data_IF_424567344144
#
_entry.id   IF_424567344144
#
_cell.length_a   1.000
_cell.length_b   1.000
_cell.length_c   1.000
_cell.angle_alpha   90.00
_cell.angle_beta   90.00
_cell.angle_gamma   90.00
#
_symmetry.space_group_name_H-M   'P 1'
#
loop_
_entity.id
_entity.type
_entity.pdbx_description
1 polymer ?
2 non-polymer ?
3 non-polymer ?
4 non-polymer ?
5 water ?
#
# COMPACT_ATOMS: atom_id res chain seq x y z
N UNK A 1 -20.11 -10.46 14.89
CA UNK A 1 -20.25 -8.97 14.82
C UNK A 1 -19.19 -8.36 13.91
N UNK A 2 -19.07 -7.05 13.96
CA UNK A 2 -17.91 -6.36 13.40
C UNK A 2 -16.70 -6.61 14.30
N UNK A 3 -15.57 -6.95 13.66
CA UNK A 3 -14.29 -7.20 14.36
C UNK A 3 -13.64 -5.92 14.86
N UNK A 4 -13.84 -4.84 14.13
CA UNK A 4 -13.33 -3.56 14.57
C UNK A 4 -13.65 -2.47 13.58
N UNK A 5 -13.14 -1.27 13.89
CA UNK A 5 -13.35 -0.08 13.08
C UNK A 5 -12.02 0.36 12.46
N UNK A 6 -12.07 0.81 11.22
CA UNK A 6 -10.90 1.25 10.49
C UNK A 6 -11.08 2.65 9.98
N UNK A 7 -10.24 3.57 10.41
CA UNK A 7 -10.29 4.94 9.91
C UNK A 7 -9.39 5.05 8.70
N UNK A 8 -9.94 5.63 7.65
CA UNK A 8 -9.22 5.78 6.39
C UNK A 8 -9.75 6.95 5.56
N UNK A 9 -9.40 6.98 4.27
CA UNK A 9 -9.94 7.96 3.33
C UNK A 9 -10.93 7.25 2.42
N UNK A 10 -11.75 8.04 1.72
CA UNK A 10 -12.68 7.45 0.76
C UNK A 10 -11.96 6.82 -0.44
N UNK A 11 -12.48 5.67 -0.84
CA UNK A 11 -11.93 4.94 -1.95
C UNK A 11 -10.67 4.19 -1.58
N UNK A 12 -9.84 3.97 -2.58
CA UNK A 12 -8.67 3.14 -2.39
C UNK A 12 -7.48 4.00 -1.94
N UNK A 13 -6.94 3.64 -0.79
CA UNK A 13 -5.90 4.40 -0.16
C UNK A 13 -4.67 3.50 -0.11
N UNK A 14 -3.49 4.04 -0.40
CA UNK A 14 -2.35 3.16 -0.63
C UNK A 14 -1.87 2.45 0.64
N UNK A 15 -2.18 2.97 1.84
CA UNK A 15 -1.72 2.34 3.09
C UNK A 15 -2.84 1.55 3.78
N UNK A 16 -3.97 1.43 3.07
CA UNK A 16 -5.16 0.79 3.62
C UNK A 16 -5.56 -0.49 2.88
N UNK A 17 -5.20 -0.63 1.62
CA UNK A 17 -5.82 -1.66 0.79
C UNK A 17 -5.57 -3.06 1.33
N UNK A 18 -4.35 -3.38 1.71
CA UNK A 18 -4.08 -4.74 2.21
C UNK A 18 -4.86 -5.04 3.48
N UNK A 19 -5.02 -4.04 4.34
CA UNK A 19 -5.74 -4.21 5.59
C UNK A 19 -7.20 -4.67 5.29
N UNK A 20 -7.92 -3.94 4.46
CA UNK A 20 -9.21 -4.37 3.97
C UNK A 20 -9.13 -5.79 3.37
N UNK A 21 -8.16 -6.00 2.49
CA UNK A 21 -8.03 -7.30 1.83
C UNK A 21 -7.89 -8.49 2.76
N UNK A 22 -6.98 -8.47 3.73
CA UNK A 22 -6.77 -9.66 4.54
C UNK A 22 -7.88 -9.76 5.61
N UNK A 23 -8.61 -8.70 5.83
CA UNK A 23 -9.70 -8.78 6.81
C UNK A 23 -10.83 -9.61 6.19
N UNK A 24 -11.19 -9.25 4.95
CA UNK A 24 -12.15 -10.03 4.19
C UNK A 24 -11.67 -11.50 4.05
N UNK A 25 -10.45 -11.70 3.57
CA UNK A 25 -9.97 -13.05 3.39
C UNK A 25 -9.97 -13.86 4.69
N UNK A 26 -9.83 -13.19 5.82
CA UNK A 26 -9.82 -13.86 7.13
C UNK A 26 -11.20 -13.91 7.74
N UNK A 27 -12.19 -13.40 7.01
CA UNK A 27 -13.56 -13.40 7.44
C UNK A 27 -13.88 -12.48 8.63
N UNK A 28 -13.17 -11.35 8.70
CA UNK A 28 -13.41 -10.33 9.73
C UNK A 28 -14.07 -9.10 9.15
N UNK A 29 -15.28 -8.85 9.64
CA UNK A 29 -16.07 -7.71 9.22
C UNK A 29 -15.48 -6.43 9.78
N UNK A 30 -15.44 -5.36 9.01
CA UNK A 30 -14.87 -4.10 9.51
C UNK A 30 -15.80 -2.97 9.23
N UNK A 31 -15.90 -2.06 10.18
CA UNK A 31 -16.66 -0.85 10.00
C UNK A 31 -15.67 0.14 9.42
N UNK A 32 -15.94 0.63 8.23
CA UNK A 32 -15.00 1.53 7.56
C UNK A 32 -15.45 2.96 7.74
N UNK A 33 -14.70 3.69 8.53
CA UNK A 33 -14.86 5.12 8.65
C UNK A 33 -14.02 5.88 7.64
N UNK A 34 -14.68 6.47 6.65
CA UNK A 34 -13.99 7.18 5.59
C UNK A 34 -13.89 8.65 5.88
N UNK A 35 -14.20 9.04 7.11
CA UNK A 35 -14.09 10.43 7.52
C UNK A 35 -13.10 10.54 8.64
N UNK A 36 -11.90 11.04 8.32
CA UNK A 36 -10.79 11.01 9.26
C UNK A 36 -10.85 12.10 10.32
N UNK A 37 -10.24 11.81 11.47
CA UNK A 37 -9.91 12.79 12.51
C UNK A 37 -11.13 13.24 13.31
N UNK A 38 -12.16 12.39 13.34
CA UNK A 38 -13.25 12.56 14.28
C UNK A 38 -12.66 12.38 15.69
N UNK A 39 -13.42 12.70 16.74
CA UNK A 39 -12.97 12.37 18.09
C UNK A 39 -12.53 10.92 18.23
N UNK A 40 -13.27 9.99 17.65
CA UNK A 40 -12.91 8.58 17.68
C UNK A 40 -11.53 8.27 17.07
N UNK A 41 -11.23 8.85 15.90
CA UNK A 41 -9.96 8.65 15.24
C UNK A 41 -8.77 9.18 16.05
N UNK A 42 -8.87 10.43 16.55
CA UNK A 42 -7.85 11.04 17.40
C UNK A 42 -7.61 10.24 18.71
N UNK A 43 -8.61 9.53 19.14
CA UNK A 43 -8.46 8.69 20.29
C UNK A 43 -7.39 7.60 20.05
N UNK A 44 -7.19 7.26 18.78
CA UNK A 44 -6.25 6.21 18.42
C UNK A 44 -4.95 6.85 17.95
N UNK A 45 -5.09 7.72 16.95
CA UNK A 45 -4.02 8.47 16.39
C UNK A 45 -4.18 9.96 16.69
N UNK A 46 -3.53 10.40 17.76
CA UNK A 46 -3.48 11.82 18.15
C UNK A 46 -2.97 12.79 17.05
N UNK A 47 -2.14 12.28 16.15
CA UNK A 47 -1.66 13.04 15.02
C UNK A 47 -2.59 12.98 13.80
N UNK A 48 -3.67 12.20 13.94
CA UNK A 48 -4.71 12.10 12.94
C UNK A 48 -4.35 11.30 11.69
N UNK A 49 -3.66 10.19 11.86
CA UNK A 49 -3.07 9.51 10.73
C UNK A 49 -3.87 8.31 10.33
N UNK A 50 -3.96 8.14 9.04
CA UNK A 50 -4.66 7.05 8.41
C UNK A 50 -3.67 6.05 7.83
N UNK A 51 -3.87 4.76 8.07
CA UNK A 51 -4.95 4.11 8.80
C UNK A 51 -4.77 4.14 10.31
N UNK A 52 -5.91 4.09 11.02
CA UNK A 52 -5.94 3.82 12.46
C UNK A 52 -7.00 2.77 12.69
N UNK A 53 -6.83 1.97 13.72
CA UNK A 53 -7.73 0.85 13.97
C UNK A 53 -8.14 0.73 15.44
N UNK A 54 -9.38 0.31 15.65
CA UNK A 54 -9.83 -0.13 16.94
C UNK A 54 -10.77 -1.32 16.80
N UNK A 55 -10.43 -2.42 17.50
CA UNK A 55 -11.27 -3.60 17.51
C UNK A 55 -12.61 -3.39 18.20
N UNK A 56 -13.52 -4.36 18.08
CA UNK A 56 -14.71 -4.42 18.94
C UNK A 56 -14.18 -4.71 20.33
N UNK A 57 -13.14 -5.53 20.32
CA UNK A 57 -12.16 -5.65 21.37
C UNK A 57 -12.01 -4.35 22.11
N UNK A 58 -11.89 -3.31 21.29
CA UNK A 58 -11.53 -1.96 21.66
C UNK A 58 -10.00 -1.78 21.83
N UNK A 59 -9.25 -2.84 21.53
CA UNK A 59 -7.82 -2.75 21.18
C UNK A 59 -7.52 -1.68 20.11
N UNK A 60 -6.55 -0.80 20.37
CA UNK A 60 -6.20 0.30 19.43
C UNK A 60 -4.87 0.11 18.67
N UNK A 61 -4.86 0.54 17.42
CA UNK A 61 -3.66 0.49 16.58
C UNK A 61 -3.65 1.57 15.52
N UNK A 62 -2.51 2.25 15.45
CA UNK A 62 -1.88 2.78 14.21
C UNK A 62 -0.68 1.89 14.29
N UNK A 63 0.27 1.67 13.42
CA UNK A 63 0.57 2.06 12.07
C UNK A 63 0.18 1.01 11.02
N UNK A 64 0.22 1.33 9.72
CA UNK A 64 -0.31 0.37 8.71
C UNK A 64 0.34 -1.02 8.73
N UNK A 65 1.67 -1.12 8.86
CA UNK A 65 2.27 -2.42 8.98
C UNK A 65 1.68 -3.18 10.17
N UNK A 66 1.56 -2.51 11.30
CA UNK A 66 1.05 -3.16 12.50
C UNK A 66 -0.40 -3.63 12.35
N UNK A 67 -1.21 -2.83 11.70
CA UNK A 67 -2.60 -3.16 11.58
C UNK A 67 -2.73 -4.38 10.66
N UNK A 68 -2.00 -4.34 9.55
CA UNK A 68 -2.10 -5.37 8.53
C UNK A 68 -1.62 -6.69 9.11
N UNK A 69 -0.49 -6.67 9.79
CA UNK A 69 -0.01 -7.87 10.42
C UNK A 69 -0.99 -8.36 11.50
N UNK A 70 -1.63 -7.46 12.23
CA UNK A 70 -2.47 -7.87 13.35
C UNK A 70 -3.67 -8.66 12.82
N UNK A 71 -4.41 -8.00 11.93
CA UNK A 71 -5.57 -8.56 11.26
C UNK A 71 -5.24 -9.91 10.56
N UNK A 72 -4.07 -10.01 9.95
CA UNK A 72 -3.66 -11.19 9.20
C UNK A 72 -3.39 -12.33 10.18
N UNK A 73 -2.58 -12.05 11.20
CA UNK A 73 -2.24 -13.05 12.21
C UNK A 73 -3.48 -13.68 12.90
N UNK A 74 -4.65 -13.03 12.81
CA UNK A 74 -5.88 -13.56 13.40
C UNK A 74 -6.17 -14.98 12.94
N UNK A 75 -6.02 -15.24 11.65
CA UNK A 75 -6.14 -16.58 11.11
C UNK A 75 -4.81 -17.33 11.23
N UNK A 76 -4.79 -18.38 12.06
CA UNK A 76 -3.56 -19.12 12.38
C UNK A 76 -3.20 -20.06 11.27
N UNK A 77 -4.12 -20.24 10.33
CA UNK A 77 -3.88 -21.09 9.18
C UNK A 77 -3.46 -20.29 7.94
N UNK A 78 -3.27 -18.98 8.09
CA UNK A 78 -2.99 -18.11 6.95
C UNK A 78 -1.73 -18.56 6.24
N UNK A 79 -1.67 -18.31 4.95
CA UNK A 79 -0.46 -18.59 4.18
C UNK A 79 0.15 -17.27 3.69
N UNK A 80 -0.32 -16.16 4.26
CA UNK A 80 0.11 -14.85 3.83
C UNK A 80 1.30 -14.34 4.62
N UNK A 81 1.89 -15.18 5.48
CA UNK A 81 3.03 -14.73 6.27
C UNK A 81 4.19 -15.67 6.21
N UNK A 82 4.35 -16.37 5.09
CA UNK A 82 5.57 -17.11 4.84
C UNK A 82 5.57 -18.52 5.42
N UNK A 83 6.39 -19.39 4.84
CA UNK A 83 6.57 -20.79 5.24
C UNK A 83 7.29 -20.94 6.59
N UNK A 84 8.12 -19.97 6.90
CA UNK A 84 9.16 -20.12 7.90
C UNK A 84 9.70 -18.74 8.38
N UNK A 85 10.69 -18.72 9.26
CA UNK A 85 11.22 -17.46 9.82
C UNK A 85 11.86 -16.56 8.77
N UNK A 86 12.42 -17.13 7.73
CA UNK A 86 13.10 -16.28 6.76
C UNK A 86 12.13 -15.51 5.87
N UNK A 87 11.20 -16.24 5.28
CA UNK A 87 10.14 -15.65 4.50
C UNK A 87 9.34 -14.62 5.30
N UNK A 88 9.16 -14.82 6.60
CA UNK A 88 8.50 -13.83 7.43
C UNK A 88 9.29 -12.55 7.49
N UNK A 89 10.56 -12.65 7.89
CA UNK A 89 11.46 -11.52 7.87
C UNK A 89 11.45 -10.83 6.51
N UNK A 90 11.42 -11.62 5.43
CA UNK A 90 11.36 -11.04 4.06
C UNK A 90 10.06 -10.25 3.80
N UNK A 91 8.95 -10.76 4.33
CA UNK A 91 7.71 -10.08 4.19
C UNK A 91 7.81 -8.75 4.93
N UNK A 92 8.45 -8.75 6.11
CA UNK A 92 8.66 -7.54 6.92
C UNK A 92 9.54 -6.59 6.11
N UNK A 93 10.59 -7.09 5.46
CA UNK A 93 11.49 -6.27 4.69
C UNK A 93 10.79 -5.50 3.59
N UNK A 94 9.95 -6.15 2.81
CA UNK A 94 9.36 -5.47 1.65
C UNK A 94 8.31 -4.50 2.08
N UNK A 95 7.60 -4.85 3.14
CA UNK A 95 6.59 -3.97 3.71
C UNK A 95 7.22 -2.68 4.20
N UNK A 96 8.37 -2.78 4.88
CA UNK A 96 9.09 -1.57 5.38
C UNK A 96 9.77 -0.80 4.24
N UNK A 97 10.35 -1.50 3.27
CA UNK A 97 10.98 -0.82 2.14
C UNK A 97 9.93 -0.04 1.35
N UNK A 98 8.82 -0.68 0.98
CA UNK A 98 7.81 0.02 0.21
C UNK A 98 7.27 1.23 0.99
N UNK A 99 7.03 1.07 2.28
CA UNK A 99 6.42 2.11 3.09
C UNK A 99 7.33 3.29 3.42
N UNK A 100 8.64 3.09 3.48
CA UNK A 100 9.56 4.19 3.78
C UNK A 100 10.36 4.64 2.56
N UNK A 101 10.85 3.73 1.74
CA UNK A 101 11.67 4.16 0.62
C UNK A 101 10.86 4.44 -0.67
N UNK A 102 9.59 4.09 -0.70
CA UNK A 102 8.79 4.37 -1.88
C UNK A 102 7.64 5.33 -1.56
N UNK A 103 6.76 5.01 -0.63
CA UNK A 103 5.63 5.87 -0.37
C UNK A 103 6.07 7.22 0.17
N UNK A 104 7.01 7.24 1.11
CA UNK A 104 7.40 8.50 1.69
C UNK A 104 8.06 9.34 0.62
N UNK A 105 8.94 8.77 -0.21
CA UNK A 105 9.55 9.60 -1.26
C UNK A 105 8.56 9.98 -2.35
N UNK A 106 7.65 9.07 -2.73
CA UNK A 106 6.67 9.44 -3.74
C UNK A 106 5.70 10.52 -3.23
N UNK A 107 5.48 10.56 -1.92
CA UNK A 107 4.59 11.55 -1.35
C UNK A 107 5.15 12.94 -1.55
N UNK A 108 6.46 13.10 -1.38
CA UNK A 108 7.06 14.44 -1.54
C UNK A 108 7.22 14.80 -3.02
N UNK A 109 7.07 13.82 -3.89
CA UNK A 109 7.02 14.10 -5.32
C UNK A 109 5.64 14.58 -5.70
N UNK A 110 4.64 14.20 -4.90
CA UNK A 110 3.25 14.27 -5.32
C UNK A 110 2.55 15.47 -4.74
N UNK A 111 2.69 15.62 -3.44
CA UNK A 111 1.96 16.68 -2.77
C UNK A 111 2.31 18.07 -3.35
N UNK A 112 3.57 18.35 -3.68
CA UNK A 112 3.70 19.69 -4.25
C UNK A 112 2.85 19.85 -5.53
N UNK A 113 2.77 18.80 -6.31
CA UNK A 113 2.09 18.88 -7.58
C UNK A 113 0.58 18.88 -7.47
N UNK A 114 0.08 18.74 -6.26
CA UNK A 114 -1.35 18.84 -5.99
C UNK A 114 -1.65 20.12 -5.24
N UNK A 115 -0.61 20.90 -4.93
CA UNK A 115 -0.77 22.08 -4.10
C UNK A 115 -1.01 21.91 -2.61
N UNK A 116 -0.74 20.72 -2.06
CA UNK A 116 -0.87 20.53 -0.61
C UNK A 116 0.27 21.19 0.15
N UNK A 117 1.42 21.20 -0.51
CA UNK A 117 2.72 21.48 0.10
C UNK A 117 3.44 22.38 -0.92
N UNK A 118 4.29 23.31 -0.45
CA UNK A 118 4.96 24.27 -1.34
C UNK A 118 5.69 23.57 -2.51
N UNK A 119 5.78 24.20 -3.67
CA UNK A 119 6.32 23.57 -4.87
C UNK A 119 7.63 24.20 -5.36
N UNK A 120 8.62 23.34 -5.62
CA UNK A 120 9.93 23.75 -6.12
C UNK A 120 10.33 22.68 -7.14
N UNK A 121 10.47 23.10 -8.39
CA UNK A 121 10.64 22.16 -9.49
C UNK A 121 11.79 21.21 -9.23
N UNK A 122 12.75 21.69 -8.45
CA UNK A 122 13.99 20.95 -8.23
C UNK A 122 13.84 19.97 -7.07
N UNK A 123 13.17 20.40 -6.00
CA UNK A 123 12.78 19.52 -4.90
C UNK A 123 11.98 18.32 -5.45
N UNK A 124 10.94 18.62 -6.23
CA UNK A 124 10.09 17.59 -6.82
C UNK A 124 10.85 16.64 -7.75
N UNK A 125 11.77 17.17 -8.51
CA UNK A 125 12.57 16.36 -9.40
C UNK A 125 13.49 15.42 -8.61
N UNK A 126 14.02 15.91 -7.50
CA UNK A 126 14.81 15.09 -6.61
C UNK A 126 13.98 13.88 -6.16
N UNK A 127 12.84 14.15 -5.56
CA UNK A 127 12.03 13.06 -5.03
C UNK A 127 11.57 12.11 -6.12
N UNK A 128 11.28 12.63 -7.30
CA UNK A 128 10.83 11.77 -8.37
C UNK A 128 11.89 10.73 -8.69
N UNK A 129 13.16 11.15 -8.75
CA UNK A 129 14.29 10.27 -9.05
C UNK A 129 14.72 9.39 -7.88
N UNK A 130 14.65 9.90 -6.66
CA UNK A 130 14.87 9.07 -5.47
C UNK A 130 13.76 8.02 -5.34
N UNK A 131 12.52 8.38 -5.64
CA UNK A 131 11.47 7.40 -5.66
C UNK A 131 11.76 6.33 -6.70
N UNK A 132 12.15 6.72 -7.91
CA UNK A 132 12.40 5.70 -8.94
C UNK A 132 13.64 4.87 -8.67
N UNK A 133 14.61 5.42 -7.98
CA UNK A 133 15.77 4.60 -7.71
C UNK A 133 15.35 3.53 -6.72
N UNK A 134 14.36 3.79 -5.86
CA UNK A 134 13.92 2.70 -4.94
C UNK A 134 13.07 1.68 -5.71
N UNK A 135 12.21 2.15 -6.60
CA UNK A 135 11.41 1.24 -7.42
C UNK A 135 12.34 0.38 -8.30
N UNK A 136 13.45 0.95 -8.78
CA UNK A 136 14.40 0.19 -9.62
C UNK A 136 14.91 -1.08 -8.95
N UNK A 137 15.15 -1.00 -7.64
CA UNK A 137 15.48 -2.18 -6.87
C UNK A 137 14.42 -3.26 -7.01
N UNK A 138 13.15 -2.88 -7.05
CA UNK A 138 12.11 -3.90 -7.11
C UNK A 138 12.03 -4.50 -8.52
N UNK A 139 12.16 -3.65 -9.53
CA UNK A 139 12.16 -4.06 -10.93
C UNK A 139 13.19 -5.16 -11.17
N UNK A 140 14.32 -4.92 -10.54
CA UNK A 140 15.50 -5.75 -10.71
C UNK A 140 15.29 -7.04 -9.94
N UNK A 141 14.82 -6.91 -8.71
CA UNK A 141 14.60 -8.09 -7.88
C UNK A 141 13.59 -9.02 -8.51
N UNK A 142 12.58 -8.44 -9.19
CA UNK A 142 11.46 -9.20 -9.73
C UNK A 142 11.78 -9.84 -11.07
N UNK A 143 12.97 -9.59 -11.58
CA UNK A 143 13.39 -10.20 -12.82
C UNK A 143 13.39 -11.65 -12.51
N UNK A 144 12.53 -12.39 -13.21
CA UNK A 144 12.35 -13.80 -12.94
C UNK A 144 11.94 -14.11 -11.48
N UNK A 145 11.04 -13.31 -10.92
CA UNK A 145 10.30 -13.70 -9.72
C UNK A 145 8.87 -13.39 -9.96
N UNK A 146 8.00 -14.16 -9.35
CA UNK A 146 6.58 -13.94 -9.53
C UNK A 146 6.07 -13.14 -8.36
N UNK A 147 6.33 -13.65 -7.16
CA UNK A 147 5.93 -13.05 -5.92
C UNK A 147 7.13 -12.40 -5.22
N UNK A 148 6.88 -11.41 -4.37
CA UNK A 148 7.96 -10.77 -3.64
C UNK A 148 8.63 -11.77 -2.71
N UNK A 149 7.84 -12.65 -2.11
CA UNK A 149 8.40 -13.56 -1.13
C UNK A 149 7.86 -14.95 -1.36
N UNK A 150 8.80 -15.89 -1.41
CA UNK A 150 8.47 -17.29 -1.60
C UNK A 150 7.83 -17.56 -2.95
N UNK A 151 6.94 -18.53 -2.98
CA UNK A 151 6.42 -19.05 -4.23
C UNK A 151 4.90 -19.00 -4.21
N UNK A 152 4.35 -18.16 -3.37
CA UNK A 152 2.91 -17.88 -3.39
C UNK A 152 2.66 -16.49 -2.82
N UNK A 153 1.45 -15.99 -3.04
CA UNK A 153 1.04 -14.69 -2.53
C UNK A 153 1.30 -14.56 -1.05
N UNK A 154 1.91 -13.45 -0.64
CA UNK A 154 2.05 -13.07 0.78
C UNK A 154 1.50 -11.68 1.04
N UNK A 155 1.47 -11.32 2.33
CA UNK A 155 1.03 -10.02 2.78
C UNK A 155 1.89 -8.95 2.10
N UNK A 156 3.18 -9.23 1.90
CA UNK A 156 4.05 -8.27 1.19
C UNK A 156 3.53 -7.97 -0.19
N UNK A 157 3.16 -8.99 -0.97
CA UNK A 157 2.53 -8.74 -2.28
C UNK A 157 1.30 -7.82 -2.11
N UNK A 158 0.45 -8.08 -1.14
CA UNK A 158 -0.79 -7.32 -1.04
C UNK A 158 -0.52 -5.87 -0.60
N UNK A 159 0.20 -5.75 0.52
CA UNK A 159 0.51 -4.50 1.17
C UNK A 159 1.37 -3.60 0.26
N UNK A 160 2.38 -4.18 -0.36
CA UNK A 160 3.28 -3.42 -1.21
C UNK A 160 2.57 -2.96 -2.48
N UNK A 161 1.80 -3.87 -3.09
CA UNK A 161 1.04 -3.52 -4.27
C UNK A 161 0.11 -2.34 -3.96
N UNK A 162 -0.51 -2.36 -2.78
CA UNK A 162 -1.39 -1.27 -2.41
C UNK A 162 -0.61 0.02 -2.23
N UNK A 163 0.60 -0.11 -1.71
CA UNK A 163 1.47 1.05 -1.54
C UNK A 163 1.78 1.67 -2.89
N UNK A 164 2.26 0.87 -3.85
CA UNK A 164 2.84 1.41 -5.08
C UNK A 164 1.69 1.88 -5.98
N UNK A 165 0.46 1.54 -5.60
CA UNK A 165 -0.71 1.96 -6.38
C UNK A 165 -0.79 3.48 -6.44
N UNK A 166 -0.12 4.15 -5.52
CA UNK A 166 -0.05 5.61 -5.64
C UNK A 166 0.56 6.05 -6.96
N UNK A 167 1.63 5.39 -7.35
CA UNK A 167 2.28 5.69 -8.61
C UNK A 167 1.47 5.33 -9.82
N UNK A 168 0.68 4.26 -9.72
CA UNK A 168 -0.13 3.88 -10.87
C UNK A 168 -1.33 4.81 -11.00
N UNK A 169 -1.63 5.52 -9.93
CA UNK A 169 -2.73 6.43 -9.95
C UNK A 169 -2.39 7.75 -10.62
N UNK A 170 -1.10 8.14 -10.62
CA UNK A 170 -0.73 9.50 -11.01
C UNK A 170 0.37 9.60 -12.03
N UNK A 171 1.43 8.78 -11.88
CA UNK A 171 2.63 8.94 -12.68
C UNK A 171 2.89 7.81 -13.69
N UNK A 172 2.39 6.61 -13.47
CA UNK A 172 2.89 5.48 -14.24
C UNK A 172 1.99 5.14 -15.42
N UNK A 173 2.22 5.84 -16.52
CA UNK A 173 1.46 5.60 -17.74
C UNK A 173 2.07 4.49 -18.55
N UNK A 174 1.64 4.37 -19.81
CA UNK A 174 2.04 3.25 -20.64
C UNK A 174 3.55 3.26 -20.84
N UNK A 175 4.08 4.44 -21.11
CA UNK A 175 5.51 4.61 -21.25
C UNK A 175 6.27 4.01 -20.06
N UNK A 176 6.00 4.53 -18.86
CA UNK A 176 6.61 4.03 -17.64
C UNK A 176 6.55 2.52 -17.52
N UNK A 177 5.44 1.91 -17.93
CA UNK A 177 5.24 0.47 -17.75
C UNK A 177 5.96 -0.32 -18.82
N UNK A 178 6.18 0.34 -19.97
CA UNK A 178 7.00 -0.22 -21.02
C UNK A 178 8.40 -0.29 -20.50
N UNK A 179 8.81 0.80 -19.88
CA UNK A 179 10.13 0.94 -19.29
C UNK A 179 10.37 0.04 -18.05
N UNK A 180 9.31 -0.36 -17.35
CA UNK A 180 9.42 -1.06 -16.05
C UNK A 180 8.51 -2.27 -15.99
N UNK A 181 8.77 -3.23 -16.86
CA UNK A 181 7.90 -4.37 -17.13
C UNK A 181 7.63 -5.32 -15.96
N UNK A 182 8.62 -5.56 -15.10
CA UNK A 182 8.42 -6.53 -14.02
C UNK A 182 7.56 -5.97 -12.88
N UNK A 183 7.75 -4.71 -12.53
CA UNK A 183 6.97 -4.12 -11.46
C UNK A 183 5.55 -4.05 -11.98
N UNK A 184 5.41 -3.58 -13.23
CA UNK A 184 4.12 -3.52 -13.88
C UNK A 184 3.42 -4.88 -13.92
N UNK A 185 4.11 -5.92 -14.30
CA UNK A 185 3.45 -7.20 -14.36
C UNK A 185 3.00 -7.68 -12.99
N UNK A 186 3.88 -7.51 -12.01
CA UNK A 186 3.66 -8.02 -10.67
C UNK A 186 2.50 -7.24 -10.07
N UNK A 187 2.51 -5.91 -10.22
CA UNK A 187 1.44 -5.06 -9.71
C UNK A 187 0.09 -5.42 -10.34
N UNK A 188 0.08 -5.49 -11.66
CA UNK A 188 -1.12 -5.86 -12.38
C UNK A 188 -1.56 -7.29 -11.95
N UNK A 189 -0.63 -8.14 -11.53
CA UNK A 189 -1.00 -9.49 -11.13
C UNK A 189 -1.62 -9.47 -9.75
N UNK A 190 -1.06 -8.69 -8.83
CA UNK A 190 -1.61 -8.63 -7.49
C UNK A 190 -2.96 -7.97 -7.50
N UNK A 191 -3.15 -7.00 -8.40
CA UNK A 191 -4.43 -6.31 -8.46
C UNK A 191 -5.51 -7.22 -8.96
N UNK A 192 -5.16 -8.29 -9.68
CA UNK A 192 -6.17 -9.21 -10.17
C UNK A 192 -6.35 -10.42 -9.27
N UNK A 193 -5.61 -10.49 -8.16
CA UNK A 193 -5.83 -11.56 -7.18
C UNK A 193 -7.17 -11.28 -6.45
N UNK A 194 -8.06 -12.27 -6.33
CA UNK A 194 -9.43 -12.00 -5.84
C UNK A 194 -9.51 -11.40 -4.44
N UNK A 195 -8.62 -11.84 -3.58
CA UNK A 195 -8.49 -11.25 -2.26
C UNK A 195 -8.33 -9.73 -2.30
N UNK A 196 -7.57 -9.23 -3.29
CA UNK A 196 -7.22 -7.82 -3.45
C UNK A 196 -8.23 -7.08 -4.32
N UNK A 197 -8.67 -7.74 -5.37
CA UNK A 197 -9.71 -7.15 -6.19
C UNK A 197 -11.02 -6.94 -5.39
N UNK A 198 -11.28 -7.83 -4.45
CA UNK A 198 -12.53 -7.77 -3.75
C UNK A 198 -12.71 -6.43 -3.01
N UNK A 199 -11.64 -5.84 -2.50
CA UNK A 199 -11.77 -4.65 -1.66
C UNK A 199 -11.30 -3.36 -2.33
N UNK A 200 -11.30 -3.34 -3.67
CA UNK A 200 -10.83 -2.19 -4.45
C UNK A 200 -11.80 -1.80 -5.59
N UNK A 201 -11.71 -0.56 -6.07
CA UNK A 201 -12.43 -0.10 -7.27
C UNK A 201 -11.91 -0.85 -8.48
N UNK A 202 -12.60 -0.75 -9.62
CA UNK A 202 -12.22 -1.53 -10.81
C UNK A 202 -10.82 -1.21 -11.23
N UNK A 203 -10.09 -2.24 -11.66
CA UNK A 203 -8.71 -2.08 -12.13
C UNK A 203 -8.64 -1.14 -13.34
N UNK A 204 -7.70 -0.20 -13.27
CA UNK A 204 -7.57 0.82 -14.28
C UNK A 204 -6.15 1.41 -14.29
N UNK A 205 -5.60 1.67 -15.47
CA UNK A 205 -4.20 2.09 -15.61
C UNK A 205 -4.12 3.34 -16.44
N UNK A 206 -3.13 4.20 -16.18
CA UNK A 206 -2.98 5.46 -16.92
C UNK A 206 -2.57 5.17 -18.34
N UNK A 207 -2.78 6.11 -19.27
CA UNK A 207 -2.23 6.01 -20.63
C UNK A 207 -1.04 6.92 -20.58
N UNK A 208 -1.32 8.20 -20.35
CA UNK A 208 -0.31 9.17 -20.00
C UNK A 208 -0.38 9.47 -18.50
N UNK A 209 0.75 9.83 -17.90
CA UNK A 209 0.67 10.24 -16.49
C UNK A 209 -0.31 11.39 -16.26
N UNK A 210 -1.03 11.40 -15.12
CA UNK A 210 -1.85 12.54 -14.77
C UNK A 210 -0.92 13.67 -14.38
N UNK A 211 0.34 13.38 -14.13
CA UNK A 211 1.26 14.40 -13.63
C UNK A 211 2.68 14.28 -14.12
N UNK A 212 3.20 15.43 -14.48
CA UNK A 212 4.60 15.64 -14.76
C UNK A 212 4.94 16.79 -13.83
N UNK A 213 6.22 17.02 -13.56
CA UNK A 213 6.57 17.93 -12.48
C UNK A 213 6.33 19.41 -12.80
N UNK A 214 5.16 19.72 -13.38
CA UNK A 214 4.64 21.09 -13.48
C UNK A 214 3.82 21.42 -12.21
N UNK A 215 3.70 22.71 -11.87
CA UNK A 215 3.16 23.15 -10.58
C UNK A 215 1.73 22.71 -10.28
#
# INVERSE_FOLDING_TARGET
>A
MVFGTLYTFPGDQCRTIAIKAVAKANGLDLDIRETPRTPDHLSISKLGKVPAFQGADSFKLFECMAIALYITSQNEQTTLLGKDKKEYAEIIKWMSFFNTEIVILMTQQLLPQLGVIPYDRDQVEFFANMTQRSVDVVEEYLQDRTFLVGDQLSLADLFCAGNISLGFQFFYGKAWRQQNPNVSRWYEMVCHQPIYAAVTDKFQLLDEPKLTNNPPEKKPETVPKNGAAVAIEATQAGHHHHHH
#
